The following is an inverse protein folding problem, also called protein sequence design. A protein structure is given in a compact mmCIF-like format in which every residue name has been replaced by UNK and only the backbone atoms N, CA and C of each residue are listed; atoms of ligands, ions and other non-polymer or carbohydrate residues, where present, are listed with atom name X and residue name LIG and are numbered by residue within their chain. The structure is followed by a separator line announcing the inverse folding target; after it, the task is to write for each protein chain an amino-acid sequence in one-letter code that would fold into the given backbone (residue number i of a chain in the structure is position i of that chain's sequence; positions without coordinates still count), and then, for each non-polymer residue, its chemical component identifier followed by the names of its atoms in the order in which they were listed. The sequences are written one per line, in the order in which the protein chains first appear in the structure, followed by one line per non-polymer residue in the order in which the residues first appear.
data_IF_400077330033
#
_entry.id   IF_400077330033
#
_cell.length_a   1.000
_cell.length_b   1.000
_cell.length_c   1.000
_cell.angle_alpha   90.00
_cell.angle_beta   90.00
_cell.angle_gamma   90.00
#
_symmetry.space_group_name_H-M   'P 1'
#
loop_
_entity.id
_entity.type
_entity.pdbx_description
1 polymer ?
#
# COMPACT_ATOMS: atom_id res chain seq x y z
N UNK A 1 44.10 12.69 -45.86
CA UNK A 1 44.38 11.47 -46.32
C UNK A 1 42.54 11.16 -46.90
N UNK A 2 42.23 11.43 -48.09
CA UNK A 2 40.65 10.94 -48.62
C UNK A 2 41.13 9.42 -49.20
N UNK A 3 39.92 8.91 -48.24
CA UNK A 3 39.57 7.81 -48.89
C UNK A 3 39.75 7.72 -50.87
N UNK A 4 40.08 6.26 -51.65
CA UNK A 4 39.57 6.31 -52.44
C UNK A 4 37.95 5.89 -52.90
N UNK A 5 38.08 7.08 -54.30
CA UNK A 5 36.46 7.39 -54.63
C UNK A 5 35.70 6.00 -54.91
N UNK A 6 35.90 4.48 -54.92
CA UNK A 6 34.87 3.81 -54.85
C UNK A 6 34.22 3.85 -53.53
N UNK A 7 35.27 4.00 -52.42
CA UNK A 7 34.84 3.49 -50.84
C UNK A 7 34.26 4.43 -50.60
N UNK A 8 34.39 5.88 -50.81
CA UNK A 8 33.17 6.85 -50.36
C UNK A 8 31.60 6.85 -50.88
N UNK A 9 31.81 5.81 -52.05
CA UNK A 9 30.06 5.31 -52.27
C UNK A 9 29.77 3.95 -52.15
N UNK A 10 30.52 2.91 -51.60
CA UNK A 10 30.48 1.93 -51.39
C UNK A 10 30.05 1.59 -49.43
N UNK A 11 31.03 2.76 -48.94
CA UNK A 11 30.84 2.59 -47.09
C UNK A 11 29.59 3.02 -46.94
N UNK A 12 29.01 4.32 -47.23
CA UNK A 12 27.45 4.56 -46.96
C UNK A 12 26.24 3.59 -47.71
N UNK A 13 26.65 3.28 -48.81
CA UNK A 13 25.73 2.19 -49.28
C UNK A 13 25.83 0.59 -48.17
N UNK A 14 26.79 0.52 -47.77
CA UNK A 14 26.91 -0.85 -46.87
C UNK A 14 26.18 -0.55 -45.09
N UNK A 15 26.63 0.50 -45.18
CA UNK A 15 26.09 1.07 -43.80
C UNK A 15 24.30 1.12 -43.56
N UNK A 16 24.00 1.73 -45.22
CA UNK A 16 22.47 1.53 -45.08
C UNK A 16 21.76 0.76 -45.49
N UNK A 17 22.42 -0.13 -46.02
CA UNK A 17 21.78 -1.59 -46.46
C UNK A 17 21.82 -2.37 -44.83
N UNK A 18 22.67 -1.97 -43.84
CA UNK A 18 22.69 -2.56 -42.14
C UNK A 18 21.56 -2.26 -41.52
N UNK A 19 22.16 -1.05 -41.27
CA UNK A 19 21.47 -0.08 -40.43
C UNK A 19 19.47 -0.15 -40.65
N UNK A 20 19.11 0.06 -41.99
CA UNK A 20 18.11 -0.20 -42.06
C UNK A 20 17.31 -1.23 -41.79
N UNK A 21 17.81 -2.54 -42.54
CA UNK A 21 16.79 -3.47 -41.10
C UNK A 21 17.44 -3.31 -39.47
N UNK A 22 17.80 -3.01 -39.45
CA UNK A 22 18.48 -3.30 -38.42
C UNK A 22 17.79 -2.26 -37.21
N UNK A 23 16.99 -0.93 -37.76
CA UNK A 23 16.17 0.11 -37.13
C UNK A 23 14.91 -0.23 -37.62
N UNK A 24 14.61 -1.34 -38.20
CA UNK A 24 13.21 -1.86 -38.72
C UNK A 24 13.18 -3.43 -37.97
N UNK A 25 14.33 -3.83 -37.24
CA UNK A 25 13.79 -5.29 -36.39
C UNK A 25 13.99 -4.32 -35.10
N UNK A 26 14.72 -3.28 -34.55
CA UNK A 26 14.46 -2.75 -33.38
C UNK A 26 13.20 -1.85 -33.33
N UNK A 27 12.68 -1.03 -33.79
CA UNK A 27 11.13 -1.03 -34.25
C UNK A 27 10.25 -1.28 -34.41
N UNK A 28 9.66 -2.75 -34.82
CA UNK A 28 9.43 -3.62 -34.63
C UNK A 28 9.41 -4.70 -33.26
N UNK A 29 10.49 -5.02 -33.22
CA UNK A 29 10.47 -5.28 -31.29
C UNK A 29 10.29 -4.80 -30.41
N UNK A 30 10.26 -2.79 -29.94
CA UNK A 30 9.89 -2.16 -29.47
C UNK A 30 8.32 -2.31 -29.56
N UNK A 31 7.46 -2.30 -30.85
CA UNK A 31 6.26 -2.23 -30.98
C UNK A 31 5.60 -3.45 -31.03
N UNK A 32 6.21 -4.88 -30.87
CA UNK A 32 5.17 -6.20 -30.64
C UNK A 32 5.56 -5.96 -29.06
N UNK A 33 6.48 -5.62 -28.64
CA UNK A 33 6.69 -5.54 -26.51
C UNK A 33 5.98 -4.57 -26.07
N UNK A 34 5.51 -3.13 -26.92
CA UNK A 34 4.60 -2.49 -26.61
C UNK A 34 2.96 -3.06 -26.40
N UNK A 35 2.69 -3.60 -27.77
CA UNK A 35 1.15 -4.53 -28.04
C UNK A 35 1.09 -5.41 -27.05
N UNK A 36 2.27 -6.33 -26.68
CA UNK A 36 2.12 -7.20 -25.53
C UNK A 36 1.86 -7.00 -24.01
N UNK A 37 2.55 -5.41 -23.67
CA UNK A 37 2.39 -5.24 -22.60
C UNK A 37 0.59 -4.40 -22.60
N UNK A 38 0.35 -3.66 -23.51
CA UNK A 38 -0.89 -3.27 -23.71
C UNK A 38 -2.37 -4.19 -23.50
N UNK A 39 -1.70 -5.37 -24.17
CA UNK A 39 -2.80 -6.53 -24.06
C UNK A 39 -2.30 -7.31 -22.56
N UNK A 40 -1.60 -7.16 -22.09
CA UNK A 40 -1.59 -7.80 -20.42
C UNK A 40 -2.29 -6.99 -19.50
N UNK A 41 -2.02 -5.51 -20.21
CA UNK A 41 -2.87 -4.33 -18.82
C UNK A 41 -4.14 -4.76 -19.43
N UNK A 42 -4.77 -5.14 -20.39
CA UNK A 42 -6.24 -5.22 -20.34
C UNK A 42 -7.15 -6.56 -20.07
N UNK A 43 -6.10 -7.46 -20.32
CA UNK A 43 -6.23 -8.81 -19.84
C UNK A 43 -6.55 -8.88 -18.13
N UNK A 44 -5.72 -7.76 -17.53
CA UNK A 44 -5.49 -7.90 -16.23
C UNK A 44 -6.82 -6.91 -15.79
N UNK A 45 -7.28 -5.98 -16.22
CA UNK A 45 -8.30 -5.26 -16.10
C UNK A 45 -9.44 -6.30 -16.34
N UNK A 46 -9.46 -6.83 -17.69
CA UNK A 46 -10.69 -7.34 -17.79
C UNK A 46 -10.85 -8.85 -16.30
N UNK A 47 -9.70 -9.70 -15.80
CA UNK A 47 -9.72 -10.39 -14.74
C UNK A 47 -10.28 -9.54 -14.01
N UNK A 48 -9.96 -8.66 -13.16
CA UNK A 48 -9.43 -7.76 -11.91
C UNK A 48 -11.05 -7.59 -11.68
N UNK A 49 -11.68 -7.00 -12.99
CA UNK A 49 -13.45 -6.48 -13.21
C UNK A 49 -14.20 -7.50 -13.28
N UNK A 50 -14.04 -8.78 -13.60
CA UNK A 50 -14.67 -10.03 -13.36
C UNK A 50 -15.64 -10.25 -12.87
N UNK A 51 -16.93 -10.91 -12.56
CA UNK A 51 -18.04 -11.30 -11.27
C UNK A 51 -17.39 -12.26 -10.91
N UNK A 52 -16.72 -13.38 -11.70
CA UNK A 52 -15.84 -14.36 -10.44
C UNK A 52 -14.89 -14.39 -9.85
N UNK A 53 -14.95 -14.35 -8.51
CA UNK A 53 -13.89 -14.34 -8.02
C UNK A 53 -12.53 -14.76 -7.81
N UNK A 54 -12.31 -15.79 -8.58
CA UNK A 54 -11.47 -16.79 -8.93
C UNK A 54 -10.82 -16.71 -10.35
N UNK A 55 -11.35 -15.63 -10.97
CA UNK A 55 -10.81 -15.05 -12.27
C UNK A 55 -9.87 -13.96 -11.52
N UNK A 56 -10.98 -12.95 -10.65
CA UNK A 56 -10.59 -11.69 -10.16
C UNK A 56 -9.17 -12.31 -9.68
N UNK A 57 -8.72 -12.94 -8.51
CA UNK A 57 -7.39 -13.74 -7.89
C UNK A 57 -6.26 -13.58 -9.55
N UNK A 58 -6.90 -14.50 -10.07
CA UNK A 58 -5.65 -14.27 -11.34
C UNK A 58 -5.36 -13.02 -12.06
N UNK A 59 -6.44 -12.22 -11.88
CA UNK A 59 -6.32 -10.83 -12.36
C UNK A 59 -5.22 -10.05 -10.97
N UNK A 60 -4.93 -10.54 -10.40
CA UNK A 60 -4.49 -9.45 -9.09
C UNK A 60 -2.84 -10.16 -9.00
N UNK A 61 -2.94 -11.56 -9.24
CA UNK A 61 -2.11 -12.35 -9.33
C UNK A 61 -0.68 -11.53 -10.74
N UNK A 62 -1.41 -11.53 -11.98
CA UNK A 62 -1.06 -10.61 -13.23
C UNK A 62 -0.76 -9.26 -12.62
N UNK A 63 -1.51 -8.33 -11.82
CA UNK A 63 -0.83 -7.17 -11.31
C UNK A 63 -0.21 -7.31 -10.67
N UNK A 64 0.61 -8.40 -9.33
CA UNK A 64 1.33 -7.96 -8.83
C UNK A 64 2.68 -8.52 -10.18
N UNK A 65 2.66 -9.66 -10.51
CA UNK A 65 3.64 -9.83 -11.46
C UNK A 65 3.84 -8.55 -12.24
N UNK A 66 3.03 -7.84 -13.23
CA UNK A 66 3.40 -6.62 -13.79
C UNK A 66 3.92 -5.48 -12.85
N UNK A 67 3.60 -5.20 -12.05
CA UNK A 67 4.20 -4.29 -11.22
C UNK A 67 5.62 -4.37 -10.44
N UNK A 68 5.57 -5.78 -10.06
CA UNK A 68 7.03 -6.01 -10.38
C UNK A 68 8.11 -5.88 -11.36
N UNK A 69 7.36 -5.85 -12.51
CA UNK A 69 8.62 -5.97 -13.94
C UNK A 69 8.20 -4.36 -14.58
N UNK A 70 8.12 -3.31 -13.65
CA UNK A 70 7.77 -1.61 -14.15
C UNK A 70 6.81 -1.75 -15.35
N UNK A 71 6.31 -2.99 -15.82
CA UNK A 71 4.87 -2.78 -16.80
C UNK A 71 3.58 -2.41 -16.41
N UNK A 72 3.42 -1.96 -15.02
CA UNK A 72 2.03 -1.13 -14.74
C UNK A 72 2.79 0.58 -14.42
N UNK A 73 1.93 1.50 -14.99
CA UNK A 73 2.07 3.06 -14.19
C UNK A 73 1.81 2.92 -12.90
N UNK A 74 2.62 3.53 -12.17
CA UNK A 74 2.55 4.02 -10.33
C UNK A 74 1.33 4.50 -10.36
N UNK A 75 0.95 5.60 -10.91
CA UNK A 75 -0.41 6.04 -11.32
C UNK A 75 -1.68 5.19 -11.13
N UNK A 76 -1.72 4.10 -12.10
CA UNK A 76 -2.57 2.87 -11.43
C UNK A 76 -2.59 1.99 -10.25
N UNK A 77 -1.51 2.02 -9.56
CA UNK A 77 -1.86 1.89 -8.16
C UNK A 77 -2.58 2.41 -7.15
N UNK A 78 -3.03 4.06 -7.02
CA UNK A 78 -3.94 4.86 -6.54
C UNK A 78 -5.72 4.86 -7.06
N UNK A 79 -5.69 4.53 -8.54
CA UNK A 79 -6.87 4.48 -9.12
C UNK A 79 -7.16 2.62 -8.46
N UNK A 80 -6.81 1.73 -8.64
CA UNK A 80 -6.97 0.21 -8.41
C UNK A 80 -6.87 0.07 -6.82
N UNK A 81 -6.31 0.82 -5.89
CA UNK A 81 -6.74 0.82 -4.39
C UNK A 81 -7.84 1.52 -4.02
N UNK A 82 -8.38 2.82 -4.80
CA UNK A 82 -9.53 3.23 -4.70
C UNK A 82 -10.83 2.51 -5.03
N UNK A 83 -10.45 2.18 -6.35
CA UNK A 83 -11.68 1.48 -6.56
C UNK A 83 -12.17 -0.09 -5.75
N UNK A 84 -11.27 -0.42 -5.48
CA UNK A 84 -11.01 -1.80 -4.24
C UNK A 84 -11.84 -1.01 -2.79
N UNK A 85 -11.52 -0.40 -2.43
CA UNK A 85 -12.24 0.41 -1.11
C UNK A 85 -13.48 0.85 -1.72
N UNK A 86 -14.06 1.26 -2.66
CA UNK A 86 -15.35 1.47 -3.35
C UNK A 86 -16.32 -0.22 -3.56
N UNK A 87 -15.27 -0.88 -3.89
CA UNK A 87 -16.01 -2.13 -4.44
C UNK A 87 -16.96 -2.50 -3.57
N UNK A 88 -18.09 -3.21 -3.86
CA UNK A 88 -18.61 -4.36 -2.97
C UNK A 88 -18.48 -5.47 -2.63
N UNK A 89 -16.93 -6.08 -3.36
CA UNK A 89 -16.23 -7.07 -2.92
C UNK A 89 -15.33 -6.48 -1.46
N UNK A 90 -15.69 -7.24 -0.56
CA UNK A 90 -14.99 -6.84 0.82
C UNK A 90 -13.89 -7.32 0.87
N UNK A 91 -13.08 -8.48 -0.35
CA UNK A 91 -12.25 -9.33 0.12
C UNK A 91 -11.14 -8.36 -1.37
N UNK A 92 -11.49 -7.83 -2.03
CA UNK A 92 -11.00 -6.96 -3.07
C UNK A 92 -9.87 -6.22 -2.46
N UNK A 93 -10.07 -5.06 -1.78
CA UNK A 93 -8.68 -4.39 -0.86
C UNK A 93 -8.20 -5.01 -0.56
N UNK A 94 -8.05 -5.88 0.62
CA UNK A 94 -7.09 -6.75 1.29
C UNK A 94 -5.96 -7.46 0.34
N UNK A 95 -6.40 -8.25 -0.83
CA UNK A 95 -5.76 -9.09 -1.67
C UNK A 95 -4.87 -8.07 -2.86
N UNK A 96 -5.62 -6.89 -3.32
CA UNK A 96 -4.50 -5.88 -3.78
C UNK A 96 -3.70 -5.35 -3.14
N UNK A 97 -3.53 -5.08 -1.51
CA UNK A 97 -2.83 -4.41 -1.10
C UNK A 97 -1.92 -5.26 -1.00
N UNK A 98 -2.33 -6.40 -0.36
CA UNK A 98 -1.21 -7.47 -0.38
C UNK A 98 -0.46 -7.66 -1.82
N UNK A 99 -0.97 -7.78 -3.06
CA UNK A 99 -0.06 -7.45 -4.24
C UNK A 99 0.65 -6.57 -4.33
N UNK A 100 0.37 -5.13 -4.08
CA UNK A 100 0.80 -4.15 -4.07
C UNK A 100 2.14 -4.38 -2.77
N UNK A 101 2.06 -4.71 -1.87
CA UNK A 101 2.82 -4.43 -0.93
C UNK A 101 4.02 -5.62 -1.08
N UNK A 102 3.86 -6.71 -1.75
CA UNK A 102 4.40 -7.67 -2.50
C UNK A 102 5.34 -7.12 -3.53
N UNK A 103 5.26 -6.56 -4.26
CA UNK A 103 5.82 -5.83 -5.70
C UNK A 103 6.78 -4.79 -4.81
N UNK A 104 5.98 -3.60 -4.08
CA UNK A 104 6.67 -2.54 -3.26
C UNK A 104 8.36 -2.86 -2.89
N UNK A 105 8.27 -4.78 -2.53
CA UNK A 105 9.62 -5.15 -1.53
C UNK A 105 10.82 -5.57 -2.61
N UNK A 106 10.26 -5.47 -4.19
CA UNK A 106 11.25 -5.70 -5.24
C UNK A 106 11.08 -4.17 -6.08
N UNK A 107 10.29 -3.44 -6.15
CA UNK A 107 10.48 -2.47 -6.75
C UNK A 107 10.39 -0.94 -6.17
N UNK A 108 10.89 -0.11 -6.26
CA UNK A 108 11.49 1.06 -5.10
C UNK A 108 10.11 1.97 -5.50
N UNK A 109 9.67 2.07 -6.94
CA UNK A 109 9.38 3.14 -7.71
C UNK A 109 7.36 2.60 -6.77
N UNK A 110 7.10 1.60 -7.19
CA UNK A 110 5.78 0.82 -6.93
C UNK A 110 5.99 0.81 -5.00
N UNK A 111 6.90 1.19 -4.31
CA UNK A 111 6.91 1.32 -3.33
C UNK A 111 6.50 3.05 -2.75
N UNK A 112 7.24 3.98 -3.33
CA UNK A 112 6.54 5.19 -3.04
C UNK A 112 5.27 5.65 -3.19
N UNK A 113 4.80 4.65 -4.60
CA UNK A 113 3.34 4.90 -5.02
C UNK A 113 2.15 4.26 -3.77
N UNK A 114 2.81 3.26 -3.86
CA UNK A 114 2.02 2.55 -2.74
C UNK A 114 2.33 3.31 -0.98
N UNK A 115 3.25 4.12 -0.75
CA UNK A 115 2.77 4.65 0.64
C UNK A 115 2.23 6.43 0.46
N UNK A 116 1.91 6.22 -1.05
CA UNK A 116 1.13 8.12 -1.18
C UNK A 116 -0.36 7.30 -1.50
N UNK A 117 -0.39 6.46 -2.10
CA UNK A 117 -2.08 5.88 -2.16
C UNK A 117 -2.52 5.44 -0.85
N UNK A 118 -1.76 4.57 0.18
CA UNK A 118 -1.94 4.29 1.31
C UNK A 118 -2.05 5.65 2.22
N UNK A 119 -1.53 6.79 1.84
CA UNK A 119 -1.71 7.54 2.93
C UNK A 119 -3.25 8.64 2.90
N UNK A 120 -3.77 8.04 2.02
CA UNK A 120 -5.10 8.81 1.73
C UNK A 120 -6.34 7.64 1.62
N UNK A 121 -6.14 6.52 1.94
CA UNK A 121 -7.33 5.53 2.86
C UNK A 121 -6.91 6.05 3.91
N UNK A 122 -8.04 5.17 5.00
CA UNK A 122 -8.16 5.43 6.44
C UNK A 122 -7.42 4.71 7.43
N UNK A 123 -6.81 5.32 8.44
CA UNK A 123 -5.85 4.68 9.34
C UNK A 123 -5.77 3.25 9.92
N UNK A 124 -5.50 2.24 9.68
CA UNK A 124 -5.81 0.90 10.36
C UNK A 124 -5.04 0.47 11.47
N UNK A 125 -5.99 0.23 12.31
CA UNK A 125 -5.64 0.39 13.73
C UNK A 125 -5.91 -0.93 14.43
N UNK A 126 -5.13 -1.78 15.03
CA UNK A 126 -5.48 -2.87 15.52
C UNK A 126 -5.21 -2.70 16.81
N UNK A 127 -6.03 -3.09 18.20
CA UNK A 127 -6.18 -2.45 19.16
C UNK A 127 -5.73 -3.94 20.38
N UNK A 128 -5.31 -3.48 21.21
CA UNK A 128 -4.90 -4.63 22.03
C UNK A 128 -5.25 -4.10 23.73
N UNK A 129 -5.98 -5.03 24.31
CA UNK A 129 -6.72 -3.98 25.01
C UNK A 129 -6.05 -5.48 26.36
N UNK A 130 -5.83 -5.14 27.47
CA UNK A 130 -5.14 -5.80 28.67
C UNK A 130 -6.39 -7.19 29.38
N UNK A 131 -7.91 -6.67 29.22
CA UNK A 131 -8.51 -7.14 29.55
C UNK A 131 -10.20 -7.46 28.64
N UNK A 132 -11.21 -7.61 28.76
CA UNK A 132 -12.11 -8.30 28.33
C UNK A 132 -13.01 -6.71 28.29
N UNK A 133 -13.13 -6.20 29.88
CA UNK A 133 -13.79 -4.66 30.36
C UNK A 133 -13.10 -3.52 29.40
N UNK A 134 -12.24 -3.85 29.07
CA UNK A 134 -11.40 -2.97 28.20
C UNK A 134 -11.60 -2.74 27.02
N UNK A 135 -12.18 -3.92 26.11
CA UNK A 135 -11.92 -3.98 24.32
C UNK A 135 -13.45 -2.85 23.98
N UNK A 136 -14.36 -2.49 24.70
CA UNK A 136 -15.12 -1.75 23.96
C UNK A 136 -14.84 -0.29 24.11
N UNK A 137 -13.72 -0.10 25.11
CA UNK A 137 -13.50 1.21 25.04
C UNK A 137 -12.53 1.60 23.70
N UNK A 138 -12.44 1.15 22.98
CA UNK A 138 -12.18 1.76 21.58
C UNK A 138 -12.87 2.13 20.33
N UNK A 139 -14.25 1.33 20.66
CA UNK A 139 -16.02 2.29 20.40
C UNK A 139 -16.15 3.03 21.06
N UNK A 140 -16.05 3.41 22.13
CA UNK A 140 -16.18 4.05 22.95
C UNK A 140 -15.55 5.73 22.56
N UNK A 141 -13.76 5.68 22.33
CA UNK A 141 -13.24 6.68 22.19
C UNK A 141 -13.27 6.96 20.79
N UNK A 142 -13.93 6.50 19.67
CA UNK A 142 -13.84 6.25 18.18
C UNK A 142 -15.92 7.17 18.04
N UNK A 143 -16.11 6.89 18.85
CA UNK A 143 -17.51 7.57 18.76
C UNK A 143 -17.34 9.23 19.36
N UNK A 144 -16.76 9.23 20.17
CA UNK A 144 -16.55 10.51 21.12
C UNK A 144 -15.23 11.61 20.15
N UNK A 145 -14.79 10.92 19.14
CA UNK A 145 -13.89 11.76 18.15
C UNK A 145 -15.00 12.71 16.75
N UNK A 146 -14.53 13.80 16.74
CA UNK A 146 -15.21 14.56 15.76
C UNK A 146 -15.89 13.56 14.21
N UNK A 147 -16.72 13.63 13.34
CA UNK A 147 -17.30 12.41 12.77
C UNK A 147 -15.72 12.96 11.52
N UNK A 148 -15.18 13.99 11.09
CA UNK A 148 -14.21 14.00 10.14
C UNK A 148 -12.92 13.08 10.70
N UNK A 149 -12.37 13.09 11.70
CA UNK A 149 -11.33 12.15 12.87
C UNK A 149 -11.55 10.61 12.96
N UNK A 150 -13.03 10.51 12.98
CA UNK A 150 -13.63 8.90 12.97
C UNK A 150 -13.56 7.98 11.62
N UNK A 151 -14.06 8.83 10.38
CA UNK A 151 -13.74 8.38 8.71
C UNK A 151 -12.42 8.56 8.28
N UNK A 152 -11.51 9.02 9.05
CA UNK A 152 -9.90 8.46 8.80
C UNK A 152 -8.95 7.65 9.65
N UNK A 153 -10.06 7.05 10.36
CA UNK A 153 -9.69 5.47 11.57
C UNK A 153 -10.78 4.31 11.09
N UNK A 154 -9.94 3.07 11.16
CA UNK A 154 -10.56 2.06 11.15
C UNK A 154 -9.86 1.57 12.71
N UNK A 155 -10.80 0.30 12.84
CA UNK A 155 -10.12 -0.85 13.68
C UNK A 155 -10.81 -1.83 13.34
N UNK A 156 -9.85 -2.84 12.52
CA UNK A 156 -10.03 -3.77 12.04
C UNK A 156 -9.88 -5.50 13.08
N UNK A 157 -9.35 -4.95 14.08
CA UNK A 157 -9.56 -5.76 15.09
C UNK A 157 -9.43 -5.39 16.48
N UNK A 158 -10.08 -5.82 17.60
CA UNK A 158 -9.76 -5.61 19.16
C UNK A 158 -9.33 -6.44 19.56
N UNK A 159 -8.20 -7.03 20.63
CA UNK A 159 -8.39 -8.07 20.84
C UNK A 159 -7.20 -8.46 22.29
N UNK A 160 -7.64 -8.92 23.29
CA UNK A 160 -6.63 -9.16 24.25
C UNK A 160 -5.22 -9.34 24.41
N UNK A 161 -4.28 -8.65 24.83
CA UNK A 161 -3.09 -8.57 24.76
C UNK A 161 -3.05 -9.79 26.37
N UNK A 162 -2.02 -10.20 26.17
CA UNK A 162 -1.31 -11.04 27.31
C UNK A 162 -0.23 -10.35 27.90
N UNK A 163 0.05 -9.07 27.73
CA UNK A 163 1.47 -8.21 28.10
C UNK A 163 0.92 -6.69 27.60
N UNK A 164 1.20 -5.95 28.60
CA UNK A 164 1.07 -4.50 28.46
C UNK A 164 1.99 -3.66 29.39
N UNK A 165 2.89 -2.47 28.84
CA UNK A 165 3.72 -1.80 28.68
C UNK A 165 3.26 -0.57 30.38
N UNK A 166 4.05 0.20 30.78
CA UNK A 166 3.54 1.15 32.28
C UNK A 166 2.93 2.47 31.71
N UNK A 167 2.56 2.34 30.05
CA UNK A 167 1.82 4.00 29.62
C UNK A 167 1.35 3.40 28.07
N UNK A 168 -0.21 3.50 27.83
CA UNK A 168 -0.61 2.96 26.54
C UNK A 168 0.09 4.05 25.54
N UNK A 169 0.35 2.55 24.27
CA UNK A 169 1.47 3.27 23.50
C UNK A 169 0.44 2.75 22.00
N UNK A 170 1.28 3.73 20.92
CA UNK A 170 0.37 3.77 19.62
C UNK A 170 1.64 3.36 19.40
N UNK A 171 1.94 2.34 18.44
CA UNK A 171 3.14 1.53 17.81
C UNK A 171 2.96 1.69 16.35
N UNK A 172 4.04 2.75 15.23
CA UNK A 172 3.99 2.29 14.06
C UNK A 172 5.11 1.74 13.36
N UNK A 173 5.10 0.88 12.12
CA UNK A 173 5.96 0.00 11.39
C UNK A 173 6.47 0.09 10.39
N UNK A 174 6.66 1.91 9.99
CA UNK A 174 7.26 2.36 9.02
C UNK A 174 7.91 3.83 9.76
N UNK A 175 8.48 4.27 9.33
CA UNK A 175 9.38 5.39 9.96
C UNK A 175 8.64 6.23 9.16
N UNK A 176 8.36 6.33 7.86
CA UNK A 176 7.12 7.08 6.99
C UNK A 176 6.41 7.51 7.93
N UNK A 177 5.74 6.70 8.58
CA UNK A 177 4.12 6.63 9.22
C UNK A 177 4.46 8.00 10.68
N UNK A 178 5.35 8.04 11.22
CA UNK A 178 5.77 8.76 12.04
C UNK A 178 5.03 10.14 12.42
N UNK A 179 5.31 10.79 11.27
CA UNK A 179 4.16 11.84 11.43
C UNK A 179 2.75 11.87 11.52
N UNK A 180 2.12 10.58 10.90
CA UNK A 180 0.95 9.87 11.39
C UNK A 180 0.23 9.93 12.68
N UNK A 181 1.36 8.50 12.98
CA UNK A 181 1.57 8.50 14.44
C UNK A 181 1.17 9.22 15.59
N UNK A 182 1.90 10.37 15.24
CA UNK A 182 1.94 12.06 16.15
C UNK A 182 0.80 12.43 16.12
N UNK A 183 -0.02 12.59 14.86
CA UNK A 183 -1.06 13.26 14.61
C UNK A 183 -1.90 12.32 15.34
N UNK A 184 -2.47 10.66 15.11
CA UNK A 184 -3.02 10.07 15.42
C UNK A 184 -2.93 10.41 17.01
N UNK A 185 -2.04 10.22 17.82
CA UNK A 185 -1.93 10.31 19.62
C UNK A 185 -2.30 11.66 19.65
N UNK A 186 -2.33 12.67 19.31
CA UNK A 186 -2.99 13.41 19.21
C UNK A 186 -4.42 13.91 19.33
N UNK A 187 -5.19 13.15 18.44
CA UNK A 187 -6.42 12.79 18.27
C UNK A 187 -6.90 11.91 19.21
N UNK A 188 -6.32 11.31 20.03
CA UNK A 188 -6.74 10.14 20.87
C UNK A 188 -6.43 10.97 22.21
N UNK A 189 -5.68 11.99 22.53
CA UNK A 189 -5.48 12.88 23.61
C UNK A 189 -6.70 14.21 23.51
N UNK A 190 -7.07 14.54 22.45
CA UNK A 190 -8.30 15.32 22.81
C UNK A 190 -9.46 14.65 22.94
N UNK A 191 -9.35 13.01 23.22
CA UNK A 191 -10.37 12.85 23.60
C UNK A 191 -10.17 11.59 24.90
N UNK A 192 -8.96 12.12 25.58
CA UNK A 192 -8.78 12.18 26.41
C UNK A 192 -7.73 10.29 26.99
N UNK A 193 -7.23 9.86 26.00
CA UNK A 193 -6.51 8.88 25.95
C UNK A 193 -5.03 9.05 25.77
N UNK A 194 -3.96 9.14 26.83
CA UNK A 194 -3.01 9.59 26.04
C UNK A 194 -2.18 8.45 26.09
N UNK A 195 -1.31 8.41 24.63
CA UNK A 195 -0.36 7.48 23.98
C UNK A 195 0.88 8.13 23.66
N UNK A 196 1.65 7.23 23.87
CA UNK A 196 3.01 7.60 23.72
C UNK A 196 3.21 7.01 22.93
N UNK A 197 4.31 7.51 21.53
CA UNK A 197 3.97 6.84 20.09
C UNK A 197 5.61 6.47 20.12
N UNK A 198 5.62 4.86 19.16
CA UNK A 198 6.77 3.87 19.89
C UNK A 198 7.20 3.36 18.09
N UNK A 199 8.19 3.32 17.94
CA UNK A 199 8.59 3.15 16.51
C UNK A 199 9.13 1.86 16.57
N UNK A 200 8.57 0.77 15.76
CA UNK A 200 9.33 -0.58 15.56
C UNK A 200 9.70 -0.94 14.20
N UNK A 201 10.00 0.30 13.31
CA UNK A 201 10.06 -0.12 12.00
C UNK A 201 11.74 -0.50 11.75
N UNK A 202 12.68 -0.27 13.02
CA UNK A 202 13.26 -1.03 12.66
C UNK A 202 13.97 -2.32 13.88
N UNK A 203 12.87 -2.20 14.84
CA UNK A 203 13.69 -3.12 16.06
C UNK A 203 12.52 -3.98 16.29
N UNK A 204 11.69 -4.08 15.36
CA UNK A 204 10.69 -5.65 15.22
C UNK A 204 11.00 -6.19 14.04
N UNK A 205 11.11 -7.69 13.63
CA UNK A 205 11.30 -8.10 12.42
C UNK A 205 9.81 -7.99 11.44
N UNK A 206 9.02 -8.14 12.16
CA UNK A 206 7.93 -8.24 10.99
C UNK A 206 6.95 -6.84 10.89
N UNK A 207 8.22 -5.56 10.79
CA UNK A 207 7.86 -4.40 10.61
C UNK A 207 8.22 -4.17 8.92
N UNK A 208 8.96 -4.84 8.56
CA UNK A 208 9.41 -5.05 6.89
C UNK A 208 7.59 -5.30 6.26
N UNK A 209 7.31 -6.50 6.81
CA UNK A 209 6.26 -6.81 6.00
C UNK A 209 4.81 -6.43 6.96
N UNK A 210 4.83 -5.31 7.53
CA UNK A 210 3.88 -4.03 8.09
C UNK A 210 3.16 -3.56 6.67
N UNK A 211 2.23 -3.28 6.61
CA UNK A 211 1.54 -2.58 5.57
C UNK A 211 1.81 -0.89 5.53
N UNK A 212 1.81 -0.23 5.06
CA UNK A 212 2.35 1.37 5.35
C UNK A 212 0.54 1.36 6.11
N UNK A 213 0.54 3.22 7.00
CA UNK A 213 -0.65 3.61 7.34
C UNK A 213 -1.47 2.49 8.54
N UNK A 214 -0.33 1.18 8.88
CA UNK A 214 -1.18 0.55 10.22
C UNK A 214 -0.26 0.41 11.27
N UNK A 215 -1.56 0.84 12.10
CA UNK A 215 -0.95 0.98 13.57
C UNK A 215 -1.41 0.26 14.37
N UNK A 216 -0.35 -0.04 15.44
CA UNK A 216 -1.11 -0.59 16.97
C UNK A 216 -1.08 0.52 18.02
N UNK A 217 -2.47 0.16 19.09
CA UNK A 217 -2.97 0.70 20.30
C UNK A 217 -2.41 -0.59 21.17
N UNK A 218 -1.76 -0.05 21.97
CA UNK A 218 -1.74 -1.37 23.11
C UNK A 218 -2.20 -0.43 24.50
N UNK A 219 -3.02 -0.89 25.45
CA UNK A 219 -3.65 -0.12 26.21
C UNK A 219 -2.56 -0.62 27.43
N UNK A 220 -1.99 0.25 28.26
CA UNK A 220 -0.76 0.02 29.49
C UNK A 220 -1.63 0.20 30.52
N UNK A 221 -0.94 -0.30 31.76
CA UNK A 221 -1.53 -0.10 33.31
C UNK A 221 -2.18 1.50 33.73
N UNK A 222 -1.91 2.51 33.22
CA UNK A 222 -2.37 3.55 33.20
C UNK A 222 -4.16 3.47 33.36
N UNK A 223 -4.76 4.57 34.13
CA UNK A 223 -6.33 4.50 34.10
C UNK A 223 -6.89 4.83 32.27
N UNK A 224 -7.73 3.82 32.01
CA UNK A 224 -8.66 4.53 30.44
C UNK A 224 -9.31 5.49 31.23
N UNK A 225 -9.47 6.53 30.08
CA UNK A 225 -10.86 7.70 30.18
C UNK A 225 -11.72 7.54 30.94
N UNK A 226 -12.52 7.63 31.74
CA UNK A 226 -13.65 7.63 32.77
C UNK A 226 -14.93 7.38 31.49
N UNK A 227 -15.14 7.95 30.60
CA UNK A 227 -16.31 7.72 29.02
C UNK A 227 -15.93 5.85 28.97
N UNK A 228 -14.62 5.52 28.80
CA UNK A 228 -15.14 4.21 28.90
C UNK A 228 -15.28 3.36 29.96
N UNK A 229 -15.04 3.74 31.46
CA UNK A 229 -15.34 2.89 32.47
C UNK A 229 -16.90 3.07 33.06
N UNK A 230 -17.12 4.18 32.57
CA UNK A 230 -18.94 4.18 32.33
C UNK A 230 -19.32 4.63 30.95
N UNK A 231 -20.06 3.30 30.09
CA UNK A 231 -20.77 3.87 28.76
C UNK A 231 -21.94 4.79 29.04
N UNK A 232 -21.78 5.73 28.82
CA UNK A 232 -23.29 6.71 28.41
C UNK A 232 -24.51 6.14 27.93
N UNK A 233 -25.54 5.76 28.85
CA UNK A 233 -26.76 4.55 28.56
C UNK A 233 -27.43 5.52 27.13
#
# INVERSE_FOLDING_TARGET
MSLPRPWREILPQLLSTALIPLTVAGIGWYYTRWQQNLADLRTMIDLMTDAAPEKRKYGIAMFEYLLKNDKVPVEFITAQLDYANSSSDRDLLPLLENAVQKASLVNTSVKSAYEEATARLPSRIFVHALNDAQRPCAGILLDEMKDGDKAAITFPSVITARWSGEAHELRYFKASDRKRADNLAELFAAVGLQLTTKDLSTSWSGARDSRPNTFEIWFGNPALPMNCLQPKK
#
